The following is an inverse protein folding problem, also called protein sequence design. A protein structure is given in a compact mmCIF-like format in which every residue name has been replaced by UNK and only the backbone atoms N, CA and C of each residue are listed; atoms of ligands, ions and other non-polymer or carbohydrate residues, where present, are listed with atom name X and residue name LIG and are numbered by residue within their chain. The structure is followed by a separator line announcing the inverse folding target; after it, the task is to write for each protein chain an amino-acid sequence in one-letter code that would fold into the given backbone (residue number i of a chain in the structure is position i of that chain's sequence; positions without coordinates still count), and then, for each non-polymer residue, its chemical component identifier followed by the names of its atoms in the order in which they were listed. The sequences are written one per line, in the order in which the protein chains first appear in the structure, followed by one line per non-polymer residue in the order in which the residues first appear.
data_IF_804107710776
#
_entry.id   IF_804107710776
#
_cell.length_a   1.000
_cell.length_b   1.000
_cell.length_c   1.000
_cell.angle_alpha   90.00
_cell.angle_beta   90.00
_cell.angle_gamma   90.00
#
_symmetry.space_group_name_H-M   'P 1'
#
loop_
_entity.id
_entity.type
_entity.pdbx_description
1 polymer ?
#
# COMPACT_ATOMS: atom_id res chain seq x y z
N UNK A 1 19.00 -19.80 -8.70
CA UNK A 1 19.61 -20.70 -10.03
C UNK A 1 18.79 -21.25 -10.86
N UNK A 2 19.01 -21.67 -11.94
CA UNK A 2 18.25 -22.47 -12.59
C UNK A 2 17.78 -23.94 -12.36
N UNK A 3 18.41 -24.45 -11.17
CA UNK A 3 17.80 -25.21 -10.52
C UNK A 3 16.59 -25.28 -9.42
N UNK A 4 16.90 -24.12 -8.98
CA UNK A 4 15.53 -23.18 -8.08
C UNK A 4 14.06 -23.48 -9.36
N UNK A 5 14.63 -23.31 -10.40
CA UNK A 5 13.37 -23.37 -11.45
C UNK A 5 12.87 -24.56 -11.81
N UNK A 6 13.62 -25.94 -11.77
CA UNK A 6 13.14 -26.81 -12.14
C UNK A 6 11.42 -27.30 -12.15
N UNK A 7 11.26 -26.78 -10.37
CA UNK A 7 9.99 -27.60 -10.15
C UNK A 7 9.13 -26.15 -9.97
N UNK A 8 9.39 -25.21 -10.24
CA UNK A 8 8.19 -24.16 -10.35
C UNK A 8 8.32 -23.23 -11.57
N UNK A 9 6.75 -23.01 -11.74
CA UNK A 9 6.54 -21.76 -13.08
C UNK A 9 7.10 -20.66 -12.63
N UNK A 10 7.83 -19.47 -13.35
CA UNK A 10 7.95 -17.79 -13.33
C UNK A 10 6.80 -17.41 -13.04
N UNK A 11 6.63 -16.39 -12.51
CA UNK A 11 5.25 -15.77 -11.64
C UNK A 11 4.20 -17.03 -11.06
N UNK A 12 4.48 -18.30 -10.80
CA UNK A 12 3.55 -19.02 -10.03
C UNK A 12 3.26 -18.21 -8.90
N UNK A 13 1.60 -18.37 -8.04
CA UNK A 13 1.37 -18.41 -6.89
C UNK A 13 1.65 -19.67 -6.16
N UNK A 14 2.15 -19.34 -5.08
CA UNK A 14 2.48 -20.63 -4.00
C UNK A 14 1.34 -21.30 -3.52
N UNK A 15 1.08 -22.36 -2.64
CA UNK A 15 0.36 -22.97 -2.16
C UNK A 15 0.87 -23.52 -0.52
N UNK A 16 -0.20 -23.21 -0.01
CA UNK A 16 0.27 -23.88 1.58
C UNK A 16 0.94 -25.67 1.47
N UNK A 17 0.71 -26.34 0.41
CA UNK A 17 1.23 -27.80 0.06
C UNK A 17 3.08 -27.69 -0.28
N UNK A 18 3.08 -26.61 -0.49
CA UNK A 18 4.30 -25.87 -0.93
C UNK A 18 5.69 -25.78 0.51
N UNK A 19 5.09 -25.49 1.32
CA UNK A 19 5.58 -25.43 2.64
C UNK A 19 5.61 -26.50 3.55
N UNK A 20 6.90 -26.48 4.58
CA UNK A 20 7.91 -25.39 5.11
C UNK A 20 8.81 -25.66 3.75
N UNK A 21 9.82 -24.47 3.09
CA UNK A 21 10.80 -24.68 2.69
C UNK A 21 12.04 -25.10 2.88
N UNK A 22 11.85 -25.05 4.14
CA UNK A 22 13.43 -25.53 5.06
C UNK A 22 12.67 -25.93 5.88
N UNK A 23 12.52 -27.16 6.79
CA UNK A 23 12.60 -27.59 8.28
C UNK A 23 13.64 -28.63 8.90
N UNK A 24 13.79 -28.06 10.23
CA UNK A 24 14.56 -29.14 10.71
C UNK A 24 13.61 -30.37 11.26
N UNK A 25 14.41 -31.96 11.42
CA UNK A 25 13.98 -32.56 11.99
C UNK A 25 13.06 -32.13 13.43
N UNK A 26 13.75 -31.89 14.33
CA UNK A 26 13.22 -31.45 15.65
C UNK A 26 13.30 -29.62 15.32
N UNK A 27 12.47 -28.81 15.44
CA UNK A 27 12.13 -27.48 14.88
C UNK A 27 12.61 -26.03 16.23
N UNK A 28 12.35 -27.14 17.29
CA UNK A 28 13.02 -26.65 18.80
C UNK A 28 14.53 -26.84 18.92
N UNK A 29 15.17 -27.53 18.17
CA UNK A 29 16.61 -27.41 18.03
C UNK A 29 17.22 -27.35 16.58
N UNK A 30 18.15 -26.04 17.12
CA UNK A 30 18.84 -25.41 16.03
C UNK A 30 20.29 -26.29 15.24
N UNK A 31 20.41 -26.90 16.19
CA UNK A 31 21.57 -28.00 15.55
C UNK A 31 20.83 -29.40 14.63
N UNK A 32 19.41 -29.54 15.03
CA UNK A 32 18.51 -30.60 14.36
C UNK A 32 19.52 -30.97 12.50
N UNK A 33 19.24 -31.90 12.84
CA UNK A 33 19.69 -32.21 11.27
C UNK A 33 18.16 -31.82 10.13
N UNK A 34 18.49 -31.34 9.13
CA UNK A 34 17.49 -30.81 8.01
C UNK A 34 16.74 -31.96 7.32
N UNK A 35 15.09 -31.91 7.62
CA UNK A 35 14.63 -32.78 7.10
C UNK A 35 14.35 -32.29 5.34
N UNK A 36 14.05 -31.12 5.26
CA UNK A 36 13.60 -30.57 3.95
C UNK A 36 14.01 -28.97 3.63
N UNK A 37 14.84 -29.23 3.03
CA UNK A 37 15.49 -27.96 2.01
C UNK A 37 15.76 -27.76 0.51
N UNK A 38 14.60 -26.70 0.29
CA UNK A 38 14.25 -26.46 -1.09
C UNK A 38 15.33 -25.47 -1.75
N UNK A 39 16.19 -25.02 -0.86
CA UNK A 39 16.98 -23.94 -1.66
C UNK A 39 16.08 -22.49 -1.77
N UNK A 40 15.21 -22.53 -1.52
CA UNK A 40 13.70 -21.65 -2.06
C UNK A 40 14.14 -20.18 -0.72
N UNK A 41 14.24 -19.60 -1.11
CA UNK A 41 14.06 -17.90 -0.19
C UNK A 41 12.78 -17.60 -0.38
N UNK A 42 11.43 -17.40 0.40
CA UNK A 42 10.16 -16.36 -0.36
C UNK A 42 10.65 -15.53 0.47
N UNK A 43 10.62 -14.11 -0.45
CA UNK A 43 10.28 -12.54 -0.13
C UNK A 43 8.73 -12.29 -0.34
N UNK A 44 8.99 -10.89 0.30
CA UNK A 44 7.39 -10.20 -0.06
C UNK A 44 7.57 -10.19 -1.78
N UNK A 45 6.62 -10.54 -2.84
CA UNK A 45 6.31 -10.27 -4.02
C UNK A 45 6.23 -8.92 -3.99
N UNK A 46 7.29 -7.75 -4.41
CA UNK A 46 7.35 -6.64 -5.19
C UNK A 46 5.80 -6.47 -6.72
N UNK A 47 6.13 -5.16 -7.34
CA UNK A 47 5.47 -4.89 -8.68
C UNK A 47 6.40 -5.70 -9.42
N UNK A 48 6.17 -5.27 -10.49
CA UNK A 48 6.91 -5.77 -11.93
C UNK A 48 7.83 -4.28 -12.09
N UNK A 49 8.96 -4.11 -12.77
CA UNK A 49 9.16 -2.68 -13.72
C UNK A 49 8.44 -2.14 -13.94
N UNK A 50 8.37 -1.08 -14.51
CA UNK A 50 7.66 -0.16 -15.11
C UNK A 50 7.91 1.35 -14.73
N UNK A 51 7.15 2.19 -15.60
CA UNK A 51 6.68 3.16 -15.70
C UNK A 51 5.39 3.52 -15.40
N UNK A 52 4.76 4.47 -14.66
CA UNK A 52 3.67 4.47 -14.47
C UNK A 52 3.01 5.48 -15.75
N UNK A 53 1.91 5.02 -16.70
CA UNK A 53 1.20 5.60 -17.64
C UNK A 53 -0.39 6.27 -17.04
N UNK A 54 -1.08 5.84 -16.25
CA UNK A 54 -2.15 6.02 -15.57
C UNK A 54 -3.30 5.31 -15.40
N UNK A 55 -4.25 5.75 -14.95
CA UNK A 55 -5.78 4.57 -14.17
C UNK A 55 -6.53 4.13 -15.66
N UNK A 56 -6.37 2.90 -15.94
CA UNK A 56 -7.33 2.13 -17.17
C UNK A 56 -8.84 2.87 -16.98
N UNK A 57 -9.29 3.12 -18.06
CA UNK A 57 -10.45 3.38 -18.21
C UNK A 57 -11.48 2.45 -17.88
N UNK A 58 -11.28 1.04 -17.50
CA UNK A 58 -11.85 -0.11 -17.21
C UNK A 58 -12.19 -0.27 -15.76
N UNK A 59 -13.69 -0.39 -15.81
CA UNK A 59 -14.65 -0.53 -15.03
C UNK A 59 -14.17 -0.73 -13.27
N UNK A 60 -12.72 -1.99 -13.50
CA UNK A 60 -12.05 -1.98 -12.42
C UNK A 60 -10.87 -1.13 -11.97
N UNK A 61 -10.59 0.04 -12.76
CA UNK A 61 -9.66 0.99 -12.20
C UNK A 61 -8.30 0.44 -12.42
N UNK A 62 -7.60 -0.72 -13.23
CA UNK A 62 -6.34 -0.98 -12.95
C UNK A 62 -5.57 -0.25 -13.62
N UNK A 63 -4.23 0.28 -13.12
CA UNK A 63 -2.87 1.02 -13.58
C UNK A 63 -2.28 0.54 -14.54
N UNK A 64 -1.99 1.23 -15.75
CA UNK A 64 -1.03 0.68 -16.56
C UNK A 64 0.39 1.41 -16.17
N UNK A 65 1.32 -0.10 -16.35
CA UNK A 65 2.86 0.21 -16.26
C UNK A 65 3.39 -0.29 -17.60
N UNK A 66 3.90 0.63 -17.81
CA UNK A 66 4.85 0.74 -19.25
C UNK A 66 6.16 -0.06 -18.59
N UNK A 67 6.01 -1.31 -18.99
CA UNK A 67 7.11 -2.34 -18.48
C UNK A 67 8.71 -1.88 -18.96
N UNK A 68 9.69 -2.01 -17.94
CA UNK A 68 10.95 -1.89 -17.77
C UNK A 68 11.39 -2.95 -19.34
N UNK A 69 12.45 -2.19 -20.39
CA UNK A 69 13.60 -3.37 -20.71
C UNK A 69 14.56 -3.40 -19.96
N UNK A 70 14.66 -4.74 -20.26
CA UNK A 70 16.29 -5.04 -19.49
C UNK A 70 16.11 -4.88 -18.21
N UNK A 71 14.88 -4.83 -17.88
CA UNK A 71 14.66 -5.30 -15.90
C UNK A 71 15.18 -6.71 -15.75
N UNK A 72 16.10 -5.90 -14.40
CA UNK A 72 16.98 -7.04 -14.03
C UNK A 72 16.30 -8.24 -13.69
N UNK A 73 15.39 -8.45 -12.90
CA UNK A 73 13.98 -9.45 -12.40
C UNK A 73 13.37 -10.21 -13.77
N UNK A 74 14.04 -11.07 -14.15
CA UNK A 74 13.62 -12.00 -15.65
C UNK A 74 14.40 -13.24 -15.56
N UNK A 75 13.30 -14.26 -15.96
CA UNK A 75 13.74 -15.23 -16.77
C UNK A 75 13.33 -15.56 -18.53
N UNK A 76 14.44 -15.48 -19.11
CA UNK A 76 14.88 -15.58 -20.47
C UNK A 76 13.97 -14.21 -21.02
N UNK A 77 12.73 -13.94 -21.78
CA UNK A 77 12.34 -12.81 -22.31
C UNK A 77 10.77 -12.71 -20.95
N UNK A 78 11.00 -13.27 -20.28
CA UNK A 78 9.22 -13.28 -19.25
C UNK A 78 10.23 -12.50 -17.90
N UNK A 79 9.38 -10.93 -17.94
CA UNK A 79 9.73 -10.24 -16.72
C UNK A 79 8.79 -10.86 -15.31
N UNK A 80 9.79 -11.37 -14.41
CA UNK A 80 9.52 -11.46 -12.83
C UNK A 80 8.86 -10.12 -12.18
N UNK A 81 8.16 -10.59 -11.08
CA UNK A 81 7.86 -9.74 -10.23
C UNK A 81 9.36 -9.31 -9.46
N UNK A 82 9.59 -8.03 -8.80
CA UNK A 82 10.87 -7.81 -7.76
C UNK A 82 10.51 -8.47 -6.71
N UNK A 83 11.26 -9.05 -6.56
CA UNK A 83 11.71 -9.27 -4.81
C UNK A 83 12.36 -8.26 -4.00
N UNK A 84 11.31 -7.77 -3.17
CA UNK A 84 11.86 -7.49 -1.97
C UNK A 84 12.52 -7.40 -0.61
N UNK A 85 13.51 -6.47 -0.28
CA UNK A 85 14.57 -7.13 0.63
C UNK A 85 13.90 -7.05 2.17
N UNK A 86 12.88 -6.65 2.49
CA UNK A 86 11.63 -6.75 3.40
C UNK A 86 10.58 -6.92 3.68
N UNK A 87 9.91 -7.81 4.40
CA UNK A 87 8.90 -8.37 4.62
C UNK A 87 7.92 -7.29 5.30
N UNK A 88 6.72 -7.45 4.62
CA UNK A 88 5.13 -6.58 5.40
C UNK A 88 5.35 -6.77 6.43
N UNK A 89 5.49 -5.49 7.44
CA UNK A 89 4.98 -5.70 8.53
C UNK A 89 3.61 -5.90 9.00
N UNK A 90 3.41 -6.50 10.25
CA UNK A 90 1.74 -6.37 10.66
C UNK A 90 1.60 -5.25 11.03
N UNK A 91 0.18 -4.76 10.42
CA UNK A 91 -0.85 -3.74 11.71
C UNK A 91 -1.30 -3.87 12.83
N UNK A 92 -1.36 -4.92 13.07
CA UNK A 92 -2.05 -5.24 14.17
C UNK A 92 -1.32 -5.23 15.54
N UNK A 93 -1.62 -4.18 16.23
CA UNK A 93 -1.04 -3.26 17.41
C UNK A 93 0.03 -2.58 16.85
N UNK A 94 0.26 -1.96 15.68
CA UNK A 94 0.82 -1.35 15.05
C UNK A 94 0.77 0.43 15.86
N UNK A 95 -0.49 0.87 15.81
CA UNK A 95 -0.55 1.83 16.57
C UNK A 95 0.26 2.53 17.94
N UNK A 96 -0.05 1.04 18.67
CA UNK A 96 1.01 1.43 19.96
C UNK A 96 2.39 1.25 19.70
N UNK A 97 3.19 1.42 18.67
CA UNK A 97 4.43 1.23 18.58
C UNK A 97 5.39 2.52 18.73
N UNK A 98 6.25 2.74 19.07
CA UNK A 98 7.30 3.35 19.70
C UNK A 98 7.56 4.23 17.72
N UNK A 99 8.19 3.56 17.10
CA UNK A 99 8.32 3.06 15.48
C UNK A 99 8.15 2.39 14.82
N UNK A 100 7.80 1.82 13.62
CA UNK A 100 7.25 1.27 12.86
C UNK A 100 8.19 1.08 11.64
N UNK A 101 7.84 -0.19 10.99
CA UNK A 101 9.47 -0.89 10.33
C UNK A 101 10.29 -1.60 11.26
N UNK A 102 11.25 -2.83 10.66
CA UNK A 102 12.33 -3.01 11.33
C UNK A 102 13.51 -1.89 11.79
N UNK A 103 13.66 -1.19 10.67
CA UNK A 103 14.27 -0.60 10.97
C UNK A 103 14.23 0.77 11.44
N UNK A 104 13.01 0.79 12.18
CA UNK A 104 12.34 1.82 12.73
C UNK A 104 11.86 3.19 11.61
N UNK A 105 12.52 3.10 10.86
CA UNK A 105 12.01 4.68 9.88
C UNK A 105 10.91 5.15 9.90
N UNK A 106 9.69 4.26 10.12
CA UNK A 106 8.20 5.54 10.08
C UNK A 106 8.49 5.96 11.75
N UNK A 107 8.96 7.10 11.84
CA UNK A 107 9.10 8.07 12.52
C UNK A 107 7.77 7.87 13.79
N UNK A 108 7.75 8.11 14.95
CA UNK A 108 6.90 8.59 16.10
C UNK A 108 6.47 10.00 16.04
N UNK A 109 7.11 10.61 15.11
CA UNK A 109 6.48 11.90 14.85
C UNK A 109 6.03 12.28 13.23
N UNK A 110 4.29 11.88 13.21
CA UNK A 110 4.22 12.43 11.68
C UNK A 110 4.06 13.69 11.16
N UNK A 111 4.57 14.08 9.75
CA UNK A 111 4.80 15.54 9.44
C UNK A 111 3.67 15.71 8.57
N UNK A 112 2.74 15.11 8.45
CA UNK A 112 1.64 15.27 7.49
C UNK A 112 2.32 14.76 5.92
N UNK A 113 3.16 14.23 5.59
CA UNK A 113 3.83 14.08 4.39
C UNK A 113 4.56 12.68 3.47
N UNK A 114 5.08 12.13 4.80
CA UNK A 114 6.31 11.38 4.83
C UNK A 114 6.78 11.09 5.87
N UNK A 115 7.62 9.40 6.21
CA UNK A 115 8.11 8.98 7.66
C UNK A 115 9.26 9.80 7.92
N UNK A 116 9.73 10.44 7.55
CA UNK A 116 10.59 11.18 8.36
C UNK A 116 10.56 11.85 9.39
N UNK A 117 9.69 12.67 9.65
CA UNK A 117 9.53 13.32 10.68
C UNK A 117 10.29 15.06 11.12
N UNK A 118 10.13 15.64 12.02
CA UNK A 118 10.77 16.75 11.80
C UNK A 118 11.98 16.96 10.41
N UNK A 119 12.85 15.61 9.96
CA UNK A 119 13.84 15.97 9.44
C UNK A 119 13.66 16.39 7.88
N UNK A 120 12.33 16.18 7.77
CA UNK A 120 11.91 16.63 6.30
C UNK A 120 11.53 18.59 6.54
N UNK A 121 11.97 19.78 6.52
CA UNK A 121 11.43 20.68 6.57
C UNK A 121 10.14 21.06 5.75
N UNK A 122 10.53 20.56 4.63
CA UNK A 122 9.11 20.89 3.42
C UNK A 122 8.31 20.05 3.69
N UNK A 123 8.00 19.34 4.87
CA UNK A 123 7.17 18.31 4.82
C UNK A 123 6.02 19.32 5.65
N UNK A 124 4.83 18.73 5.15
CA UNK A 124 3.40 19.41 5.97
C UNK A 124 1.90 18.92 4.79
N UNK A 125 1.11 19.33 5.50
CA UNK A 125 -0.05 19.03 4.30
C UNK A 125 -1.06 20.44 4.17
N UNK A 126 -1.66 20.01 2.64
CA UNK A 126 -2.54 21.40 2.40
C UNK A 126 -4.07 21.58 3.77
N UNK A 127 -4.31 22.87 4.01
CA UNK A 127 -5.05 23.42 4.80
C UNK A 127 -6.05 24.48 4.05
N UNK A 128 -7.08 24.11 3.73
CA UNK A 128 -8.04 25.19 3.63
C UNK A 128 -8.30 25.58 4.38
N UNK A 129 -8.88 26.93 4.18
CA UNK A 129 -9.07 28.60 4.85
C UNK A 129 -10.05 28.62 4.64
N UNK A 130 -10.60 28.37 3.75
CA UNK A 130 -12.25 29.16 2.90
C UNK A 130 -11.97 27.96 1.46
N UNK A 131 -13.27 28.28 0.91
CA UNK A 131 -13.15 26.83 -0.40
C UNK A 131 -12.36 27.40 -1.36
N UNK A 132 -11.48 29.17 -1.87
CA UNK A 132 -10.67 29.32 -2.33
C UNK A 132 -9.45 29.42 -1.94
N UNK A 133 -8.89 29.53 -0.79
CA UNK A 133 -8.31 29.48 -0.05
C UNK A 133 -7.01 28.44 0.53
N UNK A 134 -6.00 28.02 0.13
CA UNK A 134 -5.44 26.82 0.70
C UNK A 134 -4.01 27.17 1.23
N UNK A 135 -3.27 26.82 2.30
CA UNK A 135 -1.97 26.67 2.46
C UNK A 135 -1.19 25.71 2.36
N UNK A 136 0.06 25.57 2.45
CA UNK A 136 0.59 24.34 3.14
C UNK A 136 1.20 24.17 4.49
N UNK A 137 0.61 24.24 5.48
CA UNK A 137 1.21 23.68 6.82
C UNK A 137 1.90 22.40 7.59
N UNK A 138 2.85 23.23 8.60
CA UNK A 138 3.91 22.04 9.03
C UNK A 138 2.74 21.27 9.87
N UNK A 139 2.69 20.30 9.90
CA UNK A 139 2.36 19.25 10.66
C UNK A 139 3.20 18.50 11.78
N UNK A 140 2.46 18.45 13.10
CA UNK A 140 3.67 17.80 14.12
C UNK A 140 3.18 16.61 14.93
N UNK A 141 2.62 15.68 14.39
CA UNK A 141 2.01 14.76 15.21
C UNK A 141 2.70 13.64 16.42
N UNK A 142 2.72 14.07 17.30
CA UNK A 142 3.75 12.56 18.23
C UNK A 142 2.82 11.84 18.42
N UNK A 143 3.27 10.18 18.64
CA UNK A 143 2.67 9.21 19.32
C UNK A 143 2.19 8.67 17.46
N UNK A 144 2.62 9.23 16.03
CA UNK A 144 1.90 8.77 15.10
C UNK A 144 2.48 8.04 14.42
N UNK A 145 2.88 6.90 14.72
CA UNK A 145 4.41 5.78 13.70
C UNK A 145 3.84 5.07 13.03
N UNK A 146 1.94 4.70 12.97
CA UNK A 146 1.20 4.09 12.27
C UNK A 146 1.04 5.10 11.04
N UNK A 147 0.59 6.74 11.35
CA UNK A 147 0.10 7.38 9.94
C UNK A 147 1.79 7.46 9.22
N UNK A 148 2.88 7.34 10.50
CA UNK A 148 4.37 7.55 9.44
C UNK A 148 4.36 6.50 8.46
N UNK A 149 4.16 5.19 8.78
CA UNK A 149 4.21 3.93 8.15
C UNK A 149 3.32 3.92 6.98
N UNK A 150 1.85 4.54 7.10
CA UNK A 150 1.10 4.70 6.22
C UNK A 150 1.23 5.38 4.62
N UNK A 151 2.25 6.03 5.16
CA UNK A 151 2.75 6.82 3.92
C UNK A 151 4.17 6.85 3.07
N UNK A 152 4.39 5.40 4.04
CA UNK A 152 5.83 4.53 2.96
C UNK A 152 5.12 3.24 3.22
N UNK A 153 5.66 2.09 2.19
CA UNK A 153 5.80 2.28 1.12
C UNK A 153 5.29 2.46 -0.54
N UNK A 154 4.02 3.17 -0.37
CA UNK A 154 3.20 2.83 -1.45
C UNK A 154 3.93 3.56 -2.55
N UNK A 155 4.93 4.57 -2.95
CA UNK A 155 5.56 4.70 -4.09
C UNK A 155 7.15 3.88 -3.75
N UNK A 156 7.17 2.86 -3.38
CA UNK A 156 8.43 2.76 -3.50
C UNK A 156 8.19 1.41 -4.54
N UNK A 157 8.86 1.64 -5.42
CA UNK A 157 8.99 1.11 -7.19
C UNK A 157 9.67 -0.52 -7.09
N UNK A 158 10.12 -1.02 -6.04
CA UNK A 158 10.10 -2.26 -5.97
C UNK A 158 9.39 -3.35 -5.23
N UNK A 159 8.08 -2.52 -4.36
CA UNK A 159 7.67 -2.58 -3.45
C UNK A 159 5.75 -2.94 -3.58
N UNK A 160 5.65 -1.91 -4.27
CA UNK A 160 4.42 -1.37 -4.39
C UNK A 160 3.62 -0.64 -4.99
N UNK A 161 4.69 0.07 -6.87
CA UNK A 161 4.56 0.81 -7.64
C UNK A 161 5.21 0.93 -8.58
N UNK A 162 4.99 1.89 -9.49
CA UNK A 162 5.90 1.88 -11.17
C UNK A 162 6.58 2.88 -10.36
N UNK A 163 7.51 3.29 -11.30
CA UNK A 163 8.27 4.78 -11.23
C UNK A 163 7.54 5.75 -11.88
N UNK A 164 7.59 6.74 -11.09
CA UNK A 164 7.05 8.32 -11.43
C UNK A 164 5.32 8.07 -10.69
N UNK A 165 4.76 7.49 -10.10
CA UNK A 165 3.81 7.52 -9.82
C UNK A 165 3.72 8.63 -8.38
N UNK A 166 2.95 9.47 -7.74
CA UNK A 166 2.89 9.85 -7.28
C UNK A 166 1.71 9.15 -6.24
N UNK A 167 1.32 9.96 -4.68
CA UNK A 167 0.31 10.01 -3.62
C UNK A 167 -1.08 10.09 -4.44
N UNK A 168 -1.15 11.14 -5.71
CA UNK A 168 -2.54 11.60 -5.75
C UNK A 168 -2.92 10.79 -6.65
N UNK A 169 -2.29 9.96 -7.58
CA UNK A 169 -1.97 9.02 -8.51
C UNK A 169 -2.85 7.82 -7.75
N UNK A 170 -2.32 7.14 -6.43
CA UNK A 170 -3.36 6.41 -5.83
C UNK A 170 -4.46 6.98 -5.24
N UNK A 171 -4.83 8.48 -4.75
CA UNK A 171 -5.74 8.47 -4.11
C UNK A 171 -6.67 8.74 -5.91
N UNK A 172 -6.60 9.12 -6.90
CA UNK A 172 -7.56 8.68 -8.17
C UNK A 172 -7.93 7.83 -8.21
N UNK A 173 -7.01 6.87 -7.92
CA UNK A 173 -7.74 5.25 -8.26
C UNK A 173 -8.32 4.69 -7.38
N UNK A 174 -7.93 5.29 -5.83
CA UNK A 174 -9.11 4.83 -4.63
C UNK A 174 -10.53 5.01 -4.31
N UNK A 175 -10.57 6.59 -5.15
CA UNK A 175 -11.80 7.32 -4.62
C UNK A 175 -12.81 7.01 -5.69
N UNK A 176 -12.88 6.44 -6.48
CA UNK A 176 -14.17 5.97 -6.99
C UNK A 176 -14.08 4.33 -7.32
N UNK A 177 -13.27 3.80 -6.36
CA UNK A 177 -13.62 2.01 -5.92
C UNK A 177 -14.48 2.24 -4.47
N UNK A 178 -15.02 0.83 -4.83
CA UNK A 178 -15.58 0.34 -3.65
C UNK A 178 -14.62 0.39 -2.05
N UNK A 179 -14.63 0.65 -1.07
CA UNK A 179 -13.69 0.43 0.41
C UNK A 179 -13.84 -1.21 0.38
N UNK A 180 -12.65 -1.80 0.69
CA UNK A 180 -12.55 -3.14 0.90
C UNK A 180 -13.15 -4.41 -0.30
N UNK A 181 -13.59 -3.94 -1.76
CA UNK A 181 -13.93 -4.80 -2.66
C UNK A 181 -14.13 -6.13 -2.76
N UNK A 182 -12.85 -6.08 -2.20
CA UNK A 182 -12.23 -7.73 -2.45
C UNK A 182 -12.04 -8.57 -0.94
N UNK A 183 -12.66 -8.18 0.13
CA UNK A 183 -12.39 -8.63 1.55
C UNK A 183 -14.06 -8.39 1.99
N UNK A 184 -14.08 -9.06 2.71
CA UNK A 184 -15.21 -9.42 3.13
C UNK A 184 -15.01 -9.19 5.02
N UNK A 185 -15.90 -8.53 4.90
CA UNK A 185 -16.40 -7.76 6.39
C UNK A 185 -17.37 -8.48 6.89
N UNK A 186 -17.04 -9.31 8.36
CA UNK A 186 -18.11 -9.39 9.20
C UNK A 186 -19.59 -8.52 9.44
N UNK A 187 -20.72 -9.00 9.60
CA UNK A 187 -21.97 -8.32 9.73
C UNK A 187 -22.27 -7.94 11.26
N UNK A 188 -21.26 -8.33 12.21
CA UNK A 188 -20.70 -7.64 13.30
C UNK A 188 -19.50 -7.27 14.39
N UNK A 189 -18.71 -6.91 12.78
CA UNK A 189 -17.54 -6.31 13.37
C UNK A 189 -17.43 -5.43 14.18
N UNK A 190 -16.78 -4.82 14.67
CA UNK A 190 -16.75 -3.81 16.12
C UNK A 190 -17.09 -2.28 15.61
N UNK A 191 -16.46 -2.16 14.11
CA UNK A 191 -15.96 -0.81 13.70
C UNK A 191 -16.93 -0.90 12.30
N UNK A 192 -16.87 -2.12 11.42
CA UNK A 192 -17.37 -1.57 10.11
C UNK A 192 -18.73 -2.42 10.41
N UNK A 193 -19.76 -2.83 10.82
CA UNK A 193 -20.89 -3.59 10.83
C UNK A 193 -21.65 -2.70 10.39
N UNK A 194 -21.63 -1.54 10.56
CA UNK A 194 -22.47 -0.52 10.06
C UNK A 194 -22.40 -0.14 8.24
N UNK A 195 -21.32 -0.21 8.11
CA UNK A 195 -21.16 -0.87 6.60
C UNK A 195 -20.85 -1.60 5.60
N UNK A 196 -21.03 -2.79 6.68
CA UNK A 196 -20.81 -4.11 5.79
C UNK A 196 -22.05 -4.70 4.95
N UNK A 197 -21.78 -5.27 3.92
CA UNK A 197 -22.57 -5.74 2.74
C UNK A 197 -23.20 -7.16 3.39
N UNK A 198 -22.43 -7.35 4.83
CA UNK A 198 -22.36 -9.05 4.91
C UNK A 198 -23.83 -9.24 5.81
N UNK A 199 -24.67 -10.55 5.93
CA UNK A 199 -25.30 -10.62 6.83
C UNK A 199 -25.21 -12.03 7.84
N UNK A 200 -26.22 -12.40 8.36
CA UNK A 200 -26.00 -14.01 9.47
C UNK A 200 -25.54 -14.91 8.42
N UNK A 201 -26.78 -15.17 7.20
CA UNK A 201 -26.60 -16.03 5.97
C UNK A 201 -25.53 -15.84 5.34
N UNK A 202 -24.45 -14.91 4.89
CA UNK A 202 -23.87 -14.64 4.02
C UNK A 202 -22.94 -13.57 4.06
N UNK A 203 -21.42 -14.01 4.01
CA UNK A 203 -20.18 -12.97 4.23
C UNK A 203 -19.90 -11.82 2.52
N UNK A 204 -20.23 -10.99 2.35
CA UNK A 204 -19.85 -10.39 1.07
C UNK A 204 -18.72 -9.38 1.29
N UNK A 205 -18.32 -9.08 0.13
CA UNK A 205 -16.74 -8.35 -0.11
C UNK A 205 -17.57 -6.90 0.11
N UNK A 206 -16.68 -5.85 0.35
CA UNK A 206 -16.67 -4.62 0.25
C UNK A 206 -17.61 -3.87 1.29
N UNK A 207 -17.67 -2.56 1.06
CA UNK A 207 -18.59 -2.03 2.13
C UNK A 207 -19.15 -0.82 1.23
N UNK A 208 -20.63 -0.67 2.13
CA UNK A 208 -22.02 -0.04 1.75
C UNK A 208 -21.04 1.59 1.65
N UNK A 209 -20.71 1.93 1.32
CA UNK A 209 -20.23 3.24 1.67
C UNK A 209 -18.63 3.76 0.26
N UNK A 210 -18.06 5.02 0.40
CA UNK A 210 -17.34 5.05 -0.54
C UNK A 210 -16.15 6.02 0.19
N UNK A 211 -14.96 5.76 -0.31
CA UNK A 211 -13.73 6.49 0.05
C UNK A 211 -14.34 7.74 0.64
N UNK A 212 -14.50 8.54 -0.75
CA UNK A 212 -15.05 10.05 -0.09
C UNK A 212 -15.75 10.44 1.13
N UNK A 213 -17.27 9.66 1.24
CA UNK A 213 -17.41 9.25 2.37
C UNK A 213 -16.91 9.41 3.82
N UNK A 214 -16.23 8.28 3.97
CA UNK A 214 -15.50 7.59 5.03
C UNK A 214 -14.47 8.77 5.37
N UNK A 215 -13.25 9.22 4.10
CA UNK A 215 -12.90 10.49 4.55
C UNK A 215 -12.88 11.79 5.10
N UNK A 216 -14.61 12.42 4.36
CA UNK A 216 -14.64 13.33 5.40
C UNK A 216 -15.97 13.15 6.60
N UNK A 217 -16.38 11.51 6.81
CA UNK A 217 -16.58 11.35 8.66
C UNK A 217 -15.50 11.53 9.77
N UNK A 218 -13.82 10.95 8.61
CA UNK A 218 -12.78 10.64 9.39
C UNK A 218 -11.81 11.92 9.97
N UNK A 219 -11.93 13.01 8.69
CA UNK A 219 -11.06 14.50 8.84
C UNK A 219 -12.01 15.35 8.92
N UNK A 220 -11.34 16.08 9.55
CA UNK A 220 -12.16 17.70 9.50
C UNK A 220 -11.93 18.31 8.26
N UNK A 221 -12.93 19.36 7.96
CA UNK A 221 -13.42 19.34 6.44
C UNK A 221 -11.73 20.51 5.94
N UNK A 222 -11.36 21.52 6.91
CA UNK A 222 -10.11 21.90 6.41
C UNK A 222 -9.37 21.27 5.91
N UNK A 223 -9.51 19.90 5.68
CA UNK A 223 -8.27 19.00 4.78
C UNK A 223 -9.04 18.47 3.86
N UNK A 224 -10.59 18.52 3.38
CA UNK A 224 -10.75 18.26 1.90
C UNK A 224 -12.11 19.26 1.32
N UNK A 225 -12.03 20.40 2.23
CA UNK A 225 -13.20 21.33 1.60
C UNK A 225 -12.57 22.34 0.74
N UNK A 226 -11.29 22.45 0.22
CA UNK A 226 -11.20 23.58 -0.96
C UNK A 226 -11.63 22.83 -2.08
N UNK A 227 -12.31 23.80 -3.07
CA UNK A 227 -12.37 23.76 -4.18
C UNK A 227 -12.02 24.79 -5.24
N UNK A 228 -11.17 25.28 -4.75
CA UNK A 228 -10.37 26.68 -5.44
C UNK A 228 -9.41 25.74 -7.14
N UNK A 229 -8.88 26.79 -7.82
CA UNK A 229 -7.64 26.36 -8.42
C UNK A 229 -7.51 25.21 -8.01
N UNK A 230 -6.49 24.45 -8.85
CA UNK A 230 -5.74 23.22 -9.23
C UNK A 230 -4.28 23.75 -8.17
N UNK A 231 -3.88 23.48 -6.74
CA UNK A 231 -2.45 23.44 -6.63
C UNK A 231 -1.71 22.31 -6.36
N UNK A 232 -1.86 21.24 -6.47
CA UNK A 232 -1.54 20.21 -5.86
C UNK A 232 -1.05 19.34 -7.03
N UNK A 233 -0.07 19.45 -7.91
CA UNK A 233 0.23 18.58 -8.65
C UNK A 233 -0.52 18.56 -10.24
N UNK A 234 -0.34 18.13 -11.18
CA UNK A 234 -1.04 18.12 -12.68
C UNK A 234 -2.23 17.27 -12.28
N UNK A 235 -3.25 17.91 -12.82
CA UNK A 235 -4.65 17.45 -12.95
C UNK A 235 -4.72 16.60 -14.29
N UNK A 236 -5.29 14.73 -14.78
CA UNK A 236 -5.49 14.58 -15.74
C UNK A 236 -6.59 15.79 -16.20
N UNK A 237 -6.41 15.36 -17.72
CA UNK A 237 -7.06 17.13 -18.20
C UNK A 237 -8.35 16.67 -18.63
N UNK A 238 -8.76 17.79 -18.08
CA UNK A 238 -10.29 17.82 -17.48
C UNK A 238 -11.13 17.35 -16.00
N UNK A 239 -10.60 16.83 -15.47
CA UNK A 239 -10.98 16.21 -14.00
C UNK A 239 -10.55 17.57 -12.78
N UNK A 240 -11.51 18.09 -12.26
CA UNK A 240 -11.10 18.99 -11.00
C UNK A 240 -10.16 18.00 -9.77
N UNK A 241 -9.02 18.67 -9.79
CA UNK A 241 -8.05 18.20 -8.68
C UNK A 241 -8.80 18.07 -7.63
N UNK A 242 -9.13 17.18 -6.53
CA UNK A 242 -9.12 17.04 -5.21
C UNK A 242 -8.06 17.10 -4.01
N UNK A 243 -7.99 17.58 -2.97
CA UNK A 243 -7.68 18.08 -2.16
C UNK A 243 -6.57 16.49 -1.54
N UNK A 244 -7.94 15.61 -1.57
CA UNK A 244 -7.69 14.48 -0.97
C UNK A 244 -6.73 13.77 -1.47
N UNK A 245 -6.84 13.70 -3.13
CA UNK A 245 -5.81 13.06 -3.55
C UNK A 245 -4.45 12.76 -3.22
#
# INVERSE_FOLDING_TARGET
SKEQLANFSVNQSLSAAQFPFYQLQNPLQESSSVSNDSHFVTGSAGTFGGEYKGVSSEKRAFEDCARSVGEVFHVGKLATRRVTPRNAPTVINAVFNYRNFWDGRANNVFNGSNSWGDRDPDAGIWVAHDSNTVTKERLHLVNASLASLATAPPLNTTEMSCSQRTLQDIGRKLLPRQPLENQRVHWNDSVLAPFSLSNEQALKPGLNTTYAALIKKAFNSKYWSYQGPNKFGSPLSGAPYQQME
#
